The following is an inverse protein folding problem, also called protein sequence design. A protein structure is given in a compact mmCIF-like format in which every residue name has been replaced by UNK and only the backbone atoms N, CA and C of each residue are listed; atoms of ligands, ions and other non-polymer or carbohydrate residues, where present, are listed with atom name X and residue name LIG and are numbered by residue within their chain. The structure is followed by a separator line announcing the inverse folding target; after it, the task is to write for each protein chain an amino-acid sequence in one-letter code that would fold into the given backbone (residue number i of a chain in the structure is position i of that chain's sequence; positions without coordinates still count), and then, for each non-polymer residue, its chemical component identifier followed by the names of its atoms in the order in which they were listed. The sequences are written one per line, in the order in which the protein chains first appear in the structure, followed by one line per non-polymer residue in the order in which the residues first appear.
data_IF_909347985615
#
_entry.id   IF_909347985615
#
_cell.length_a   1.000
_cell.length_b   1.000
_cell.length_c   1.000
_cell.angle_alpha   90.00
_cell.angle_beta   90.00
_cell.angle_gamma   90.00
#
_symmetry.space_group_name_H-M   'P 1'
#
loop_
_entity.id
_entity.type
_entity.pdbx_description
1 polymer ?
#
# COMPACT_ATOMS: atom_id res chain seq x y z
N UNK A 1 -16.40 23.16 14.05
CA UNK A 1 -16.84 21.87 14.70
C UNK A 1 -15.65 20.48 14.46
N UNK A 2 -14.94 20.83 14.97
CA UNK A 2 -13.93 19.39 14.96
C UNK A 2 -14.54 18.01 14.78
N UNK A 3 -14.65 17.28 13.54
CA UNK A 3 -15.07 16.06 13.61
C UNK A 3 -14.54 14.81 14.45
N UNK A 4 -14.96 14.24 15.39
CA UNK A 4 -14.77 13.38 16.58
C UNK A 4 -13.11 12.66 15.06
N UNK A 5 -12.35 12.30 15.98
CA UNK A 5 -11.31 10.97 15.24
C UNK A 5 -11.05 10.05 15.63
N UNK A 6 -11.28 9.78 17.33
CA UNK A 6 -10.71 9.20 18.45
C UNK A 6 -11.83 9.50 19.60
N UNK A 7 -12.19 7.98 19.95
CA UNK A 7 -12.85 7.75 20.70
C UNK A 7 -12.46 6.93 22.13
N UNK A 8 -12.12 7.18 23.17
CA UNK A 8 -11.40 6.39 24.29
C UNK A 8 -12.29 6.71 25.24
N UNK A 9 -12.02 5.22 25.91
CA UNK A 9 -12.84 4.95 27.53
C UNK A 9 -11.92 3.50 28.20
N UNK A 10 -11.35 4.25 29.11
CA UNK A 10 -10.96 3.17 30.35
C UNK A 10 -11.54 3.51 31.48
N UNK A 11 -11.84 2.49 31.94
CA UNK A 11 -11.97 1.58 33.43
C UNK A 11 -11.71 2.64 34.34
N UNK A 12 -11.86 2.43 35.92
CA UNK A 12 -11.85 3.19 37.07
C UNK A 12 -10.54 2.96 37.34
N UNK A 13 -10.07 1.63 36.86
CA UNK A 13 -8.50 1.04 37.26
C UNK A 13 -7.44 0.82 36.18
N UNK A 14 -7.87 2.15 35.57
CA UNK A 14 -6.74 2.58 34.42
C UNK A 14 -6.66 1.18 33.32
N UNK A 15 -7.18 0.15 33.42
CA UNK A 15 -7.65 -0.25 32.29
C UNK A 15 -8.36 -0.05 31.25
N UNK A 16 -8.07 0.20 29.91
CA UNK A 16 -8.64 0.58 28.69
C UNK A 16 -10.12 -0.61 28.47
N UNK A 17 -10.86 0.16 28.27
CA UNK A 17 -12.33 -0.47 28.27
C UNK A 17 -12.30 -0.16 27.14
N UNK A 18 -12.38 0.63 25.99
CA UNK A 18 -12.45 0.21 24.40
C UNK A 18 -11.87 1.30 23.50
N UNK A 19 -11.66 1.34 22.75
CA UNK A 19 -10.93 2.54 21.57
C UNK A 19 -11.87 2.49 20.54
N UNK A 20 -11.93 3.84 19.86
CA UNK A 20 -12.45 3.70 18.36
C UNK A 20 -12.15 5.12 17.81
N UNK A 21 -11.45 4.73 16.44
CA UNK A 21 -10.83 5.58 15.61
C UNK A 21 -11.53 5.58 14.57
N UNK A 22 -11.33 6.52 13.89
CA UNK A 22 -12.18 7.24 12.47
C UNK A 22 -10.77 6.79 11.68
N UNK A 23 -11.30 6.25 10.38
CA UNK A 23 -10.64 5.39 9.20
C UNK A 23 -10.76 6.40 7.92
N UNK A 24 -9.86 6.33 7.11
CA UNK A 24 -10.48 7.45 6.04
C UNK A 24 -11.61 7.29 5.11
N UNK A 25 -12.36 6.34 4.92
CA UNK A 25 -13.54 6.10 4.38
C UNK A 25 -14.78 6.91 5.16
N UNK A 26 -14.47 7.54 6.42
CA UNK A 26 -15.21 7.93 7.66
C UNK A 26 -16.17 7.23 8.36
N UNK A 27 -15.82 6.03 7.74
CA UNK A 27 -15.85 4.91 9.26
C UNK A 27 -15.27 4.76 10.70
N UNK A 28 -15.77 3.96 11.46
CA UNK A 28 -14.99 3.38 12.47
C UNK A 28 -14.47 2.48 12.79
N UNK A 29 -13.22 2.02 13.19
CA UNK A 29 -12.67 0.93 13.83
C UNK A 29 -13.27 0.69 15.77
N UNK A 30 -13.33 -0.01 16.06
CA UNK A 30 -13.24 -0.44 17.50
C UNK A 30 -12.45 -1.61 17.93
N UNK A 31 -11.86 -0.77 19.07
CA UNK A 31 -10.85 -2.40 20.04
C UNK A 31 -11.66 -2.42 21.03
N UNK A 32 -12.03 -3.74 21.32
CA UNK A 32 -12.36 -4.84 22.37
C UNK A 32 -10.89 -5.49 23.39
N UNK A 33 -10.52 -4.55 24.33
CA UNK A 33 -9.67 -5.05 25.05
C UNK A 33 -9.72 -7.00 25.34
N UNK A 34 -9.30 -7.78 25.80
CA UNK A 34 -9.06 -9.10 26.15
C UNK A 34 -10.68 -9.75 25.78
N UNK A 35 -11.19 -9.83 24.55
CA UNK A 35 -12.16 -9.96 24.17
C UNK A 35 -12.57 -11.49 24.00
N UNK A 36 -11.50 -12.13 23.85
CA UNK A 36 -11.73 -13.85 23.42
C UNK A 36 -10.30 -14.35 23.51
N UNK A 37 -10.33 -15.60 23.33
CA UNK A 37 -8.90 -16.60 23.23
C UNK A 37 -9.02 -17.23 21.66
N UNK A 38 -7.80 -16.80 20.72
CA UNK A 38 -7.80 -17.60 19.62
C UNK A 38 -5.98 -18.16 19.29
N UNK A 39 -5.88 -18.79 18.84
CA UNK A 39 -4.83 -19.65 18.47
C UNK A 39 -4.01 -18.66 17.86
N UNK A 40 -3.26 -18.49 17.39
CA UNK A 40 -1.37 -18.93 18.06
C UNK A 40 -1.19 -18.64 19.38
N UNK A 41 -2.41 -17.54 20.03
CA UNK A 41 -1.69 -16.31 21.18
C UNK A 41 -2.23 -16.60 22.25
N UNK A 42 -3.66 -16.99 22.59
CA UNK A 42 -4.52 -16.98 23.69
C UNK A 42 -5.15 -15.94 23.59
N UNK A 43 -4.88 -15.31 24.10
CA UNK A 43 -6.03 -14.06 25.03
C UNK A 43 -5.79 -12.44 23.93
N UNK A 44 -7.04 -12.46 23.53
CA UNK A 44 -6.73 -11.34 21.89
C UNK A 44 -7.24 -10.16 22.37
N UNK A 45 -7.67 -9.34 21.72
CA UNK A 45 -8.17 -8.26 21.72
C UNK A 45 -8.90 -8.26 20.54
N UNK A 46 -10.46 -7.98 20.16
CA UNK A 46 -11.40 -7.66 18.66
C UNK A 46 -11.21 -6.48 18.03
N UNK A 47 -11.49 -6.90 17.23
CA UNK A 47 -11.04 -5.72 16.14
C UNK A 47 -12.79 -5.47 15.67
N UNK A 48 -13.52 -4.56 15.70
CA UNK A 48 -15.00 -3.92 14.98
C UNK A 48 -14.59 -3.21 14.04
N UNK A 49 -15.80 -2.82 13.22
CA UNK A 49 -15.95 -2.06 12.19
C UNK A 49 -17.50 -1.80 12.22
N UNK A 50 -17.96 -0.17 12.49
CA UNK A 50 -18.76 0.29 12.53
C UNK A 50 -19.19 1.23 11.19
N UNK A 51 -20.32 1.47 10.55
CA UNK A 51 -20.25 2.63 9.78
C UNK A 51 -20.39 4.02 10.10
N UNK A 52 -21.22 4.37 11.52
CA UNK A 52 -21.48 5.50 12.22
C UNK A 52 -20.33 5.78 13.27
N UNK A 53 -20.42 6.81 13.78
CA UNK A 53 -19.45 6.88 15.27
C UNK A 53 -20.62 5.93 16.69
N UNK A 54 -19.42 5.10 17.66
CA UNK A 54 -19.72 5.24 18.19
C UNK A 54 -21.33 5.78 19.24
N UNK A 55 -20.63 7.14 19.34
CA UNK A 55 -21.55 7.81 20.75
C UNK A 55 -20.88 7.90 21.74
N UNK A 56 -21.44 8.69 22.33
CA UNK A 56 -20.72 9.07 23.91
C UNK A 56 -21.39 8.01 24.87
N UNK A 57 -20.52 7.39 25.33
CA UNK A 57 -20.88 6.09 26.55
C UNK A 57 -21.63 4.90 26.12
N UNK A 58 -21.76 4.63 24.53
CA UNK A 58 -22.05 3.43 24.21
C UNK A 58 -21.20 2.24 23.63
N UNK A 59 -21.56 1.23 24.34
CA UNK A 59 -21.43 -0.64 23.72
C UNK A 59 -20.86 -0.16 22.60
N UNK A 60 -20.27 -1.95 22.40
CA UNK A 60 -20.20 -1.88 20.68
C UNK A 60 -21.34 -1.83 19.99
N UNK A 61 -21.81 -0.47 19.26
CA UNK A 61 -22.25 -0.23 18.16
C UNK A 61 -23.09 -0.89 17.92
N UNK A 62 -25.04 -0.91 17.61
CA UNK A 62 -25.93 -1.93 17.56
C UNK A 62 -25.31 -2.18 15.65
N UNK A 63 -24.88 -2.93 15.23
CA UNK A 63 -24.84 -3.29 13.52
C UNK A 63 -23.38 -2.91 13.38
N UNK A 64 -22.46 -2.81 14.61
CA UNK A 64 -20.91 -3.19 14.47
C UNK A 64 -20.49 -4.71 14.34
N UNK A 65 -19.92 -5.32 13.23
CA UNK A 65 -19.27 -6.05 12.48
C UNK A 65 -17.95 -6.34 13.37
N UNK A 66 -17.21 -7.90 13.68
CA UNK A 66 -16.41 -8.15 14.24
C UNK A 66 -15.55 -8.51 12.99
N UNK A 67 -14.13 -7.94 12.83
CA UNK A 67 -13.73 -7.79 11.68
C UNK A 67 -12.73 -9.01 12.09
N UNK A 68 -11.84 -8.87 13.20
CA UNK A 68 -10.70 -9.68 12.88
C UNK A 68 -9.70 -9.71 14.44
N UNK A 69 -9.26 -10.33 15.33
CA UNK A 69 -8.26 -10.34 16.26
C UNK A 69 -7.03 -9.82 16.27
N UNK A 70 -6.50 -9.13 17.18
CA UNK A 70 -5.07 -8.99 17.73
C UNK A 70 -4.28 -9.32 19.14
N UNK A 71 -3.10 -9.73 18.94
CA UNK A 71 -2.43 -10.13 20.63
C UNK A 71 -3.30 -9.50 21.62
N UNK A 72 -3.78 -9.75 22.69
CA UNK A 72 -4.28 -8.64 23.53
C UNK A 72 -2.55 -7.84 24.25
N UNK A 73 -3.12 -6.53 24.35
CA UNK A 73 -2.57 -5.78 24.88
C UNK A 73 -2.78 -5.58 26.63
N UNK A 74 -1.99 -5.11 27.08
CA UNK A 74 -1.78 -3.90 28.42
C UNK A 74 -2.07 -2.67 27.61
N UNK A 75 -3.21 -2.12 27.03
CA UNK A 75 -3.02 -0.68 26.65
C UNK A 75 -3.23 0.88 27.36
N UNK A 76 -2.85 0.17 28.56
CA UNK A 76 -2.43 1.33 29.59
C UNK A 76 -0.76 1.33 29.94
N UNK A 77 -0.30 0.19 29.50
CA UNK A 77 1.25 0.21 29.52
C UNK A 77 1.70 -0.85 28.33
N UNK A 78 1.62 -0.21 26.98
CA UNK A 78 1.95 -0.78 25.79
C UNK A 78 3.61 -0.99 25.87
N UNK A 79 4.18 -2.77 25.25
CA UNK A 79 5.42 -2.79 25.17
C UNK A 79 5.93 -3.64 24.14
N UNK A 80 4.81 -3.57 23.05
CA UNK A 80 5.24 -4.18 21.94
C UNK A 80 3.78 -3.95 20.61
N UNK A 81 4.35 -4.09 19.65
CA UNK A 81 3.65 -4.00 18.27
C UNK A 81 2.93 -5.64 18.30
N UNK A 82 1.42 -5.58 18.25
CA UNK A 82 0.74 -6.36 18.54
C UNK A 82 0.65 -7.15 16.56
N UNK A 83 0.96 -8.64 16.95
CA UNK A 83 0.07 -9.48 15.71
C UNK A 83 -1.28 -9.29 15.74
N UNK A 84 -1.73 -9.43 13.87
CA UNK A 84 -2.71 -9.30 13.46
C UNK A 84 -3.43 -10.61 12.81
N UNK A 85 -4.33 -11.26 13.19
CA UNK A 85 -4.38 -12.44 12.82
C UNK A 85 -5.02 -12.37 11.23
N UNK A 86 -5.65 -11.71 10.90
CA UNK A 86 -6.48 -11.11 9.36
C UNK A 86 -5.87 -9.73 9.01
N UNK A 87 -5.26 -9.05 8.13
CA UNK A 87 -4.69 -8.18 8.26
C UNK A 87 -5.67 -7.37 6.80
N UNK A 88 -6.20 -8.85 5.93
CA UNK A 88 -7.17 -8.75 4.64
C UNK A 88 -8.29 -8.17 4.83
N UNK A 89 -8.92 -8.74 6.38
CA UNK A 89 -10.18 -8.26 7.29
C UNK A 89 -10.60 -6.93 7.48
N UNK A 90 -9.42 -5.81 7.18
CA UNK A 90 -9.13 -4.51 7.66
C UNK A 90 -9.40 -4.06 6.25
N UNK A 91 -10.81 -3.23 6.17
CA UNK A 91 -11.17 -1.32 4.88
C UNK A 91 -9.68 -0.97 5.24
N UNK A 92 -9.67 -0.44 3.80
CA UNK A 92 -8.59 0.45 3.18
C UNK A 92 -8.58 1.26 5.12
N UNK A 93 -6.81 1.63 5.03
CA UNK A 93 -6.09 2.48 5.65
C UNK A 93 -6.73 2.30 7.41
N UNK A 94 -7.56 1.41 7.89
CA UNK A 94 -7.67 0.92 9.19
C UNK A 94 -6.63 0.28 9.65
N UNK A 95 -5.66 -0.51 9.02
CA UNK A 95 -4.41 -1.00 9.78
C UNK A 95 -3.56 0.03 9.60
N UNK A 96 -3.43 1.05 9.83
CA UNK A 96 -2.75 2.58 10.02
C UNK A 96 -3.19 3.31 10.84
N UNK A 97 -4.77 3.25 10.85
CA UNK A 97 -5.31 4.08 11.99
C UNK A 97 -5.10 3.04 13.30
N UNK A 98 -5.23 1.92 13.69
CA UNK A 98 -4.99 1.04 14.79
C UNK A 98 -3.34 1.21 14.63
N UNK A 99 -2.87 1.21 14.09
CA UNK A 99 -1.20 1.44 14.30
C UNK A 99 -1.04 2.69 15.00
N UNK A 100 -1.36 3.83 14.12
CA UNK A 100 -1.55 5.60 14.79
C UNK A 100 -2.00 5.76 16.01
N UNK A 101 -3.01 4.98 16.85
CA UNK A 101 -3.74 5.27 18.20
C UNK A 101 -2.36 3.99 19.32
N UNK A 102 -2.18 3.22 18.28
CA UNK A 102 -0.81 2.34 19.42
C UNK A 102 0.37 3.57 19.88
N UNK A 103 0.82 4.04 18.12
CA UNK A 103 1.38 4.56 18.56
C UNK A 103 1.53 6.00 19.00
N UNK A 104 -0.29 6.85 19.40
CA UNK A 104 -0.64 7.87 20.11
C UNK A 104 -0.18 7.31 21.46
N UNK A 105 -0.53 6.44 21.84
CA UNK A 105 -0.51 5.89 23.44
C UNK A 105 0.47 5.44 23.71
N UNK A 106 1.53 5.01 23.06
CA UNK A 106 2.69 4.45 23.35
C UNK A 106 3.50 5.87 23.45
N UNK A 107 3.62 6.98 22.66
CA UNK A 107 4.19 8.45 22.99
C UNK A 107 3.67 8.87 23.82
N UNK A 108 2.31 9.03 24.20
CA UNK A 108 1.72 9.86 25.58
C UNK A 108 2.18 8.82 26.87
N UNK A 109 2.86 7.67 26.89
CA UNK A 109 3.45 6.93 28.01
C UNK A 109 4.89 7.04 27.47
N UNK A 110 5.11 7.48 27.02
CA UNK A 110 7.11 7.47 27.01
C UNK A 110 7.30 6.40 27.06
N UNK A 111 6.83 5.14 26.46
CA UNK A 111 7.67 4.18 26.25
C UNK A 111 8.91 3.95 25.46
N UNK A 112 9.57 3.45 25.48
CA UNK A 112 10.98 2.62 24.86
C UNK A 112 10.70 2.58 22.97
N UNK A 113 11.19 2.58 22.09
CA UNK A 113 10.87 1.61 21.24
C UNK A 113 10.45 0.57 21.11
N UNK A 114 9.48 -0.04 20.68
CA UNK A 114 8.80 -1.28 20.56
C UNK A 114 9.15 -2.17 19.71
N UNK A 115 9.13 -3.65 19.92
CA UNK A 115 9.76 -4.69 19.09
C UNK A 115 8.05 -5.25 18.29
N UNK A 116 8.35 -5.86 17.16
CA UNK A 116 7.39 -6.42 16.48
C UNK A 116 8.08 -8.03 16.20
N UNK A 117 7.21 -9.00 17.29
CA UNK A 117 7.82 -10.48 17.05
C UNK A 117 6.58 -10.96 16.34
N UNK A 118 5.99 -10.93 15.43
CA UNK A 118 5.02 -11.53 14.75
C UNK A 118 5.44 -12.17 13.50
N UNK A 119 5.23 -13.20 13.33
CA UNK A 119 5.46 -14.65 12.16
C UNK A 119 5.77 -13.54 10.63
N UNK A 120 4.75 -12.24 10.48
CA UNK A 120 4.13 -12.21 9.02
C UNK A 120 5.70 -10.67 8.88
N UNK A 121 6.89 -10.38 9.00
CA UNK A 121 6.96 -8.62 8.92
C UNK A 121 7.38 -9.29 7.30
N UNK A 122 5.92 -8.77 6.87
CA UNK A 122 6.06 -7.93 5.30
C UNK A 122 6.42 -6.70 5.12
N UNK A 123 6.78 -6.40 3.55
CA UNK A 123 6.84 -4.85 2.78
C UNK A 123 5.37 -4.29 3.30
N UNK A 124 4.11 -4.65 3.27
CA UNK A 124 3.20 -4.31 3.46
C UNK A 124 3.07 -3.86 4.76
N UNK A 125 3.46 -4.47 6.06
CA UNK A 125 3.26 -4.12 7.05
C UNK A 125 4.71 -3.20 7.46
N UNK A 126 5.83 -3.09 7.15
CA UNK A 126 6.76 -2.49 7.14
C UNK A 126 6.29 -0.71 6.64
N UNK A 127 5.71 -1.06 5.48
CA UNK A 127 5.29 0.38 5.34
C UNK A 127 4.35 1.48 5.79
N UNK A 128 3.36 0.17 6.38
CA UNK A 128 2.54 0.83 7.35
C UNK A 128 2.84 1.54 8.65
N UNK A 129 3.78 0.48 9.00
CA UNK A 129 4.34 1.10 10.25
C UNK A 129 4.99 2.21 10.55
N UNK A 130 5.54 2.36 9.01
CA UNK A 130 6.25 3.73 8.78
C UNK A 130 5.07 5.15 8.68
N UNK A 131 4.28 4.52 8.84
CA UNK A 131 3.05 5.40 8.50
C UNK A 131 3.14 5.97 10.13
N UNK A 132 3.03 4.85 10.98
CA UNK A 132 3.26 5.67 12.38
C UNK A 132 4.24 5.64 13.51
N UNK A 133 5.22 4.92 12.92
CA UNK A 133 6.68 4.69 13.46
C UNK A 133 7.68 5.03 13.21
N UNK A 134 9.08 5.05 13.90
CA UNK A 134 10.48 5.41 13.07
C UNK A 134 10.95 4.10 13.39
N UNK A 135 11.65 3.35 12.57
CA UNK A 135 12.52 2.14 12.56
C UNK A 135 14.00 2.45 13.34
N UNK A 136 14.73 1.72 14.11
CA UNK A 136 15.42 1.93 15.16
C UNK A 136 17.04 1.11 14.30
N UNK A 137 17.78 1.14 14.66
CA UNK A 137 18.58 2.39 14.30
C UNK A 137 18.39 2.73 12.57
N UNK A 138 18.21 4.39 12.47
CA UNK A 138 18.45 4.80 11.58
C UNK A 138 18.81 4.64 10.74
N UNK A 139 20.50 3.68 11.23
CA UNK A 139 21.57 3.66 10.41
C UNK A 139 21.90 2.27 9.28
N UNK A 140 20.81 1.79 8.98
CA UNK A 140 20.39 1.00 8.57
C UNK A 140 20.27 0.83 7.47
N UNK A 141 21.43 0.50 6.03
CA UNK A 141 21.30 0.39 5.01
C UNK A 141 20.05 -0.16 3.90
N UNK A 142 19.35 -1.32 4.52
CA UNK A 142 18.08 -2.08 4.17
C UNK A 142 17.51 -2.02 5.48
N UNK A 143 16.52 -1.31 5.73
CA UNK A 143 15.75 -0.85 6.85
C UNK A 143 14.21 -2.22 6.16
N UNK A 144 14.57 -2.82 4.97
CA UNK A 144 13.45 -3.55 5.07
C UNK A 144 14.12 -5.27 5.21
N UNK A 145 14.98 -5.35 4.59
CA UNK A 145 15.52 -6.70 4.86
C UNK A 145 16.17 -6.72 6.66
N UNK A 146 16.46 -5.96 7.54
CA UNK A 146 16.69 -5.66 8.59
C UNK A 146 15.34 -5.66 9.34
N UNK A 147 13.93 -5.83 8.75
CA UNK A 147 12.71 -5.68 9.28
C UNK A 147 12.62 -7.29 8.96
N UNK A 148 12.30 -7.97 8.03
CA UNK A 148 12.21 -9.05 7.68
C UNK A 148 13.45 -10.17 8.41
N UNK A 149 14.24 -9.94 9.23
CA UNK A 149 15.23 -10.69 10.09
C UNK A 149 15.20 -10.36 11.50
N UNK A 150 13.52 -9.24 11.69
CA UNK A 150 13.39 -9.07 13.06
C UNK A 150 14.41 -8.38 14.13
N UNK A 151 15.28 -7.64 12.54
CA UNK A 151 16.35 -6.80 13.68
C UNK A 151 16.21 -5.24 13.95
N UNK A 152 14.74 -4.48 13.71
CA UNK A 152 14.42 -3.25 13.93
C UNK A 152 13.32 -3.50 15.06
N UNK A 153 13.69 -2.27 16.12
CA UNK A 153 12.37 -1.87 17.24
C UNK A 153 12.05 -0.64 16.27
N UNK A 154 10.83 0.01 16.67
CA UNK A 154 9.88 0.59 16.50
C UNK A 154 9.24 1.62 17.65
N UNK A 155 10.52 3.28 17.40
CA UNK A 155 10.02 4.72 17.96
C UNK A 155 8.71 4.72 17.72
N UNK A 156 7.35 5.52 18.75
CA UNK A 156 6.24 5.76 18.41
C UNK A 156 7.06 7.08 17.41
N UNK A 157 5.73 7.44 16.11
CA UNK A 157 6.06 8.84 15.95
C UNK A 157 4.86 8.65 14.62
N UNK A 158 3.43 8.69 15.79
CA UNK A 158 2.09 9.28 15.38
C UNK A 158 1.95 10.53 14.52
N UNK A 159 1.03 10.13 13.46
CA UNK A 159 0.72 11.27 12.66
C UNK A 159 -0.58 12.14 13.03
N UNK A 160 -0.91 13.22 13.18
CA UNK A 160 -2.20 13.63 12.78
C UNK A 160 -3.37 13.84 11.64
N UNK A 161 -4.50 12.29 12.18
CA UNK A 161 -5.46 12.30 10.88
C UNK A 161 -6.32 13.72 10.84
N UNK A 162 -6.44 13.77 9.94
CA UNK A 162 -7.11 15.30 9.70
C UNK A 162 -8.70 14.69 8.39
N UNK A 163 -9.66 15.31 9.17
CA UNK A 163 -11.17 15.06 8.33
C UNK A 163 -11.35 16.22 7.64
N UNK A 164 -10.49 16.66 6.36
CA UNK A 164 -10.63 18.09 6.28
C UNK A 164 -12.39 18.41 5.12
N UNK A 165 -12.60 17.44 4.94
CA UNK A 165 -14.12 17.60 3.95
C UNK A 165 -14.86 16.22 3.71
N UNK A 166 -15.37 15.72 3.18
CA UNK A 166 -16.72 15.02 2.69
C UNK A 166 -15.47 13.82 1.75
N UNK A 167 -15.36 13.00 2.26
CA UNK A 167 -14.39 12.12 1.36
C UNK A 167 -13.02 12.40 1.53
N UNK A 168 -12.59 13.43 2.27
CA UNK A 168 -10.80 13.89 2.11
C UNK A 168 -10.58 13.54 3.74
N UNK A 169 -9.46 12.89 3.46
CA UNK A 169 -8.74 12.43 4.95
C UNK A 169 -7.01 12.61 4.53
N UNK A 170 -6.18 12.86 5.06
CA UNK A 170 -4.76 13.64 5.50
C UNK A 170 -4.47 13.01 6.68
N UNK A 171 -3.14 12.69 6.00
CA UNK A 171 -2.21 12.39 7.59
C UNK A 171 -1.52 13.31 7.52
N UNK A 172 -0.96 14.10 8.77
CA UNK A 172 -0.24 15.23 8.71
C UNK A 172 0.66 15.44 9.90
N UNK A 173 1.64 15.48 9.53
CA UNK A 173 3.07 15.49 10.56
C UNK A 173 3.87 16.28 10.50
N UNK A 174 3.64 17.47 10.32
CA UNK A 174 4.68 19.18 10.50
C UNK A 174 4.44 19.57 9.10
N UNK A 175 3.88 18.18 7.60
CA UNK A 175 3.67 18.19 6.35
C UNK A 175 2.35 17.01 5.94
N UNK A 176 1.94 17.40 5.01
CA UNK A 176 1.17 16.33 4.42
C UNK A 176 1.95 15.24 4.21
N UNK A 177 1.53 13.75 4.42
CA UNK A 177 2.67 13.01 4.15
C UNK A 177 1.64 12.05 3.02
N UNK A 178 0.22 11.84 3.14
CA UNK A 178 -0.42 11.04 2.32
C UNK A 178 -2.24 11.82 2.59
N UNK A 179 -3.12 11.44 1.49
CA UNK A 179 -3.90 12.09 1.17
C UNK A 179 -5.01 10.99 0.60
N UNK A 180 -6.02 10.94 0.96
CA UNK A 180 -7.16 9.69 0.36
C UNK A 180 -7.97 10.78 0.34
N UNK A 181 -8.56 10.57 -1.06
CA UNK A 181 -9.44 11.35 -1.66
C UNK A 181 -11.05 10.62 -2.24
N UNK A 182 -11.83 10.07 -1.89
CA UNK A 182 -13.08 9.19 -2.39
C UNK A 182 -12.09 7.81 -2.65
N UNK A 183 -11.61 7.22 -1.12
CA UNK A 183 -10.96 5.97 -1.38
C UNK A 183 -9.93 5.95 -1.99
N UNK A 184 -9.17 6.62 -2.67
CA UNK A 184 -8.04 6.88 -3.47
C UNK A 184 -6.96 7.40 -2.59
N UNK A 185 -5.79 6.90 -2.66
CA UNK A 185 -4.85 6.98 -1.64
C UNK A 185 -3.52 7.74 -3.00
N UNK A 186 -3.25 8.56 -2.48
CA UNK A 186 -1.99 9.15 -2.27
C UNK A 186 -0.32 9.45 -1.96
N UNK A 187 0.43 9.49 -2.47
CA UNK A 187 1.97 9.25 -0.83
C UNK A 187 2.57 9.88 -1.45
N UNK A 188 3.33 10.46 -0.53
CA UNK A 188 4.60 11.20 -0.93
C UNK A 188 5.68 10.00 -1.24
N UNK A 189 6.91 10.40 -2.07
CA UNK A 189 7.56 9.37 -2.60
C UNK A 189 8.88 8.99 -1.38
N UNK A 190 8.95 10.37 -0.30
CA UNK A 190 9.44 9.72 0.91
C UNK A 190 8.60 9.73 1.90
N UNK A 191 9.11 8.40 2.66
CA UNK A 191 8.42 8.62 4.21
C UNK A 191 9.78 8.43 4.99
N UNK A 192 9.86 9.34 5.94
CA UNK A 192 11.00 8.60 6.43
C UNK A 192 12.03 8.49 6.39
N UNK A 193 12.44 9.07 4.70
CA UNK A 193 13.78 9.07 3.91
C UNK A 193 13.72 7.91 3.67
N UNK A 194 13.14 6.96 3.60
CA UNK A 194 12.13 5.58 2.58
C UNK A 194 11.89 6.09 1.71
N UNK A 195 12.48 5.58 0.46
CA UNK A 195 11.60 5.41 -0.52
C UNK A 195 10.40 5.14 -1.15
N UNK A 196 9.14 5.17 -1.44
CA UNK A 196 8.47 4.45 -1.83
C UNK A 196 7.83 4.67 -3.25
N UNK A 197 7.84 3.60 -4.01
CA UNK A 197 7.26 3.60 -5.52
C UNK A 197 5.71 3.86 -4.96
N UNK A 198 5.14 4.75 -5.64
CA UNK A 198 3.68 4.74 -5.26
C UNK A 198 2.97 5.46 -7.16
N UNK A 199 2.51 4.94 -7.85
CA UNK A 199 1.98 5.55 -9.16
C UNK A 199 1.33 7.19 -8.91
N UNK A 200 0.90 7.01 -7.44
CA UNK A 200 -0.50 8.56 -7.02
C UNK A 200 0.42 9.13 -5.96
N UNK A 201 0.82 10.10 -5.82
CA UNK A 201 1.93 11.27 -5.53
C UNK A 201 1.65 12.21 -4.75
N UNK A 202 1.86 12.33 -3.67
CA UNK A 202 1.87 13.43 -2.83
C UNK A 202 2.77 14.30 -3.51
N UNK A 203 2.81 15.75 -4.16
CA UNK A 203 4.24 16.35 -4.50
C UNK A 203 4.21 17.99 -3.76
N UNK A 204 5.06 18.67 -3.30
CA UNK A 204 5.07 20.17 -2.99
C UNK A 204 4.81 21.08 -4.21
N UNK A 205 4.32 21.86 -4.40
CA UNK A 205 3.69 22.98 -5.21
C UNK A 205 4.04 24.72 -4.20
N UNK A 206 4.11 25.66 -4.96
CA UNK A 206 4.22 26.64 -4.13
C UNK A 206 3.04 27.32 -3.40
N UNK A 207 2.12 26.77 -3.57
CA UNK A 207 0.83 27.29 -3.05
C UNK A 207 0.02 26.17 -1.86
N UNK A 208 1.16 24.95 -1.86
CA UNK A 208 0.75 23.74 -0.89
C UNK A 208 1.43 22.95 -1.28
N UNK A 209 -0.08 21.50 -1.58
CA UNK A 209 0.39 20.54 -2.12
C UNK A 209 -0.08 19.81 -3.24
N UNK A 210 -0.01 19.35 -4.80
CA UNK A 210 -0.27 18.63 -5.72
C UNK A 210 -0.40 17.15 -5.47
N UNK A 211 -1.84 16.38 -5.66
CA UNK A 211 -1.95 14.88 -5.85
C UNK A 211 -2.01 14.85 -7.48
N UNK A 212 -1.82 13.69 -7.79
CA UNK A 212 -1.66 13.39 -9.25
C UNK A 212 -0.85 12.06 -9.50
N UNK A 213 -0.62 11.42 -10.81
CA UNK A 213 -0.43 10.66 -11.20
C UNK A 213 1.22 11.13 -11.63
N UNK A 214 1.78 9.32 -11.26
CA UNK A 214 3.49 9.76 -11.49
C UNK A 214 4.08 8.51 -12.13
N UNK A 215 4.93 8.74 -13.31
CA UNK A 215 5.35 7.02 -13.60
C UNK A 215 6.91 7.71 -14.25
N UNK A 216 8.01 6.76 -14.62
CA UNK A 216 8.99 7.02 -15.44
C UNK A 216 9.72 8.34 -14.42
N UNK A 217 9.76 8.74 -13.50
CA UNK A 217 9.98 10.19 -13.15
C UNK A 217 9.81 11.24 -13.29
N UNK A 218 8.44 10.89 -13.50
CA UNK A 218 7.53 12.55 -14.62
C UNK A 218 6.30 12.72 -14.26
N UNK A 219 6.10 13.88 -13.86
CA UNK A 219 4.71 14.28 -13.67
C UNK A 219 3.46 14.23 -14.83
N UNK A 220 2.29 12.85 -14.57
CA UNK A 220 1.51 12.84 -15.99
C UNK A 220 0.31 13.45 -15.38
N UNK A 221 -0.47 13.68 -14.54
CA UNK A 221 -1.59 14.29 -14.58
C UNK A 221 -1.81 14.60 -13.03
N UNK A 222 -2.23 16.12 -12.53
CA UNK A 222 -3.13 16.54 -11.57
C UNK A 222 -4.10 16.36 -11.50
N UNK A 223 -4.29 15.67 -10.05
CA UNK A 223 -5.99 15.50 -9.43
C UNK A 223 -6.47 16.10 -8.63
N UNK A 224 -5.78 16.54 -7.52
CA UNK A 224 -6.21 17.43 -6.77
C UNK A 224 -5.25 18.68 -6.42
N UNK A 225 -5.68 19.89 -5.91
CA UNK A 225 -4.98 20.81 -4.96
C UNK A 225 -5.72 21.21 -3.57
N UNK A 226 -4.22 21.00 -3.03
CA UNK A 226 -4.69 21.06 -0.97
C UNK A 226 -3.60 22.36 -0.87
N UNK A 227 -4.37 23.17 -0.06
CA UNK A 227 -3.53 24.26 0.76
C UNK A 227 -2.42 22.99 2.08
N UNK A 228 -1.85 24.28 2.30
CA UNK A 228 -0.43 23.39 3.62
C UNK A 228 -0.97 22.52 4.44
N UNK A 229 -2.25 23.11 4.84
CA UNK A 229 -3.46 22.61 6.22
C UNK A 229 -3.79 21.27 5.59
N UNK A 230 -3.61 20.88 4.55
CA UNK A 230 -4.68 20.07 4.23
C UNK A 230 -6.35 20.00 3.42
N UNK A 231 -6.60 21.50 3.62
CA UNK A 231 -7.79 21.80 2.91
C UNK A 231 -7.91 21.90 1.85
N UNK A 232 -8.59 21.19 0.66
CA UNK A 232 -8.98 20.91 -0.96
C UNK A 232 -9.38 21.68 -1.36
N UNK A 233 -8.54 22.75 -2.24
CA UNK A 233 -8.68 23.84 -3.32
C UNK A 233 -9.42 23.63 -4.15
N UNK A 234 -9.52 22.20 -5.19
CA UNK A 234 -9.49 22.15 -6.06
C UNK A 234 -9.71 20.61 -6.60
N UNK A 235 -10.16 19.56 -7.03
CA UNK A 235 -10.35 18.70 -7.23
C UNK A 235 -10.30 18.79 -8.98
N UNK A 236 -9.68 18.78 -9.62
CA UNK A 236 -9.18 18.54 -10.89
C UNK A 236 -9.50 17.74 -11.61
N UNK A 237 -10.56 17.97 -12.32
CA UNK A 237 -10.88 16.54 -13.53
C UNK A 237 -10.19 16.46 -14.52
N UNK A 238 -10.01 15.05 -14.43
CA UNK A 238 -9.14 14.79 -15.38
C UNK A 238 -9.79 14.45 -17.06
N UNK A 239 -9.27 15.56 -17.49
CA UNK A 239 -9.66 15.13 -19.02
C UNK A 239 -10.29 13.96 -19.78
N UNK A 240 -11.29 14.08 -19.98
CA UNK A 240 -12.01 12.59 -21.15
C UNK A 240 -10.68 12.88 -22.43
N UNK A 241 -10.69 10.96 -22.05
CA UNK A 241 -9.41 10.59 -23.02
C UNK A 241 -10.04 9.66 -24.06
N UNK A 242 -10.43 10.13 -24.87
CA UNK A 242 -11.21 9.04 -26.00
C UNK A 242 -9.74 8.49 -26.73
N UNK A 243 -9.97 6.87 -26.28
CA UNK A 243 -8.78 6.01 -27.25
C UNK A 243 -9.53 4.91 -27.11
N UNK A 244 -8.96 3.78 -28.62
CA UNK A 244 -9.16 2.59 -28.76
C UNK A 244 -7.65 1.83 -27.74
N UNK A 245 -8.07 1.01 -26.98
CA UNK A 245 -7.59 0.30 -26.24
C UNK A 245 -6.32 -0.48 -27.40
N UNK A 246 -5.50 -0.84 -27.62
CA UNK A 246 -4.44 -1.63 -28.48
C UNK A 246 -3.85 -2.35 -27.88
N UNK A 247 -3.51 -3.93 -28.41
CA UNK A 247 -2.48 -4.64 -27.79
C UNK A 247 -1.34 -4.21 -27.96
N UNK A 248 -0.36 -4.43 -27.21
CA UNK A 248 1.03 -4.40 -26.75
C UNK A 248 1.61 -5.33 -27.94
N UNK A 249 2.59 -5.13 -28.01
CA UNK A 249 3.95 -6.18 -28.77
C UNK A 249 4.23 -7.30 -27.95
N UNK A 250 3.74 -8.08 -29.24
CA UNK A 250 4.09 -9.51 -28.21
C UNK A 250 5.73 -10.13 -27.54
N UNK A 251 5.69 -10.42 -26.11
CA UNK A 251 6.12 -10.38 -24.58
C UNK A 251 6.98 -9.66 -24.06
N UNK A 252 6.14 -8.17 -24.19
CA UNK A 252 6.47 -7.60 -23.33
C UNK A 252 5.47 -7.80 -21.55
N UNK A 253 4.29 -8.31 -22.09
CA UNK A 253 3.25 -8.72 -20.99
C UNK A 253 4.51 -10.02 -20.48
N UNK A 254 5.29 -11.31 -20.96
CA UNK A 254 5.83 -12.14 -20.32
C UNK A 254 6.83 -11.62 -19.59
N UNK A 255 8.09 -10.53 -19.97
CA UNK A 255 8.48 -10.12 -19.33
C UNK A 255 8.18 -9.25 -18.07
N UNK A 256 6.95 -8.08 -18.22
CA UNK A 256 6.44 -7.75 -17.02
C UNK A 256 5.60 -8.81 -16.21
N UNK A 257 5.84 -9.92 -15.82
CA UNK A 257 5.13 -11.20 -15.48
C UNK A 257 6.39 -11.42 -14.54
N UNK A 258 7.48 -11.64 -15.69
CA UNK A 258 8.58 -12.13 -15.13
C UNK A 258 9.05 -11.05 -14.09
N UNK A 259 9.32 -10.11 -14.61
CA UNK A 259 9.77 -9.03 -13.61
C UNK A 259 8.90 -8.86 -12.10
N UNK A 260 7.96 -8.98 -11.90
CA UNK A 260 6.88 -9.76 -10.61
C UNK A 260 7.05 -10.61 -10.01
N UNK A 261 7.04 -11.60 -10.89
CA UNK A 261 7.75 -12.87 -10.39
C UNK A 261 9.60 -12.56 -9.42
N UNK A 262 9.76 -12.35 -9.89
CA UNK A 262 11.32 -11.98 -9.91
C UNK A 262 11.53 -11.01 -8.56
N UNK A 263 10.54 -10.02 -8.33
CA UNK A 263 10.43 -9.33 -7.32
C UNK A 263 9.61 -9.83 -5.89
N UNK A 264 8.65 -11.25 -6.28
CA UNK A 264 7.94 -11.44 -5.00
C UNK A 264 8.77 -12.84 -4.32
N UNK A 265 8.36 -13.04 -3.55
CA UNK A 265 8.42 -14.12 -2.72
C UNK A 265 8.56 -15.33 -3.62
N UNK A 266 9.78 -16.25 -3.52
CA UNK A 266 9.29 -17.23 -4.99
C UNK A 266 9.00 -18.42 -5.11
N UNK A 267 7.94 -19.20 -3.74
CA UNK A 267 7.17 -20.07 -3.70
C UNK A 267 5.86 -19.48 -4.99
N UNK A 268 5.81 -17.73 -4.54
CA UNK A 268 4.71 -17.27 -5.13
C UNK A 268 4.69 -17.14 -6.72
N UNK A 269 6.08 -17.50 -7.63
CA UNK A 269 6.46 -17.01 -8.77
C UNK A 269 5.50 -18.03 -9.82
N UNK A 270 5.20 -19.08 -9.25
CA UNK A 270 4.45 -19.94 -10.51
C UNK A 270 3.39 -19.80 -10.63
N UNK A 271 2.33 -18.80 -9.62
CA UNK A 271 0.90 -18.89 -9.39
C UNK A 271 1.17 -17.19 -9.91
N UNK A 272 2.31 -16.41 -9.67
CA UNK A 272 2.41 -14.99 -10.77
C UNK A 272 2.41 -15.10 -12.11
N UNK A 273 3.01 -15.88 -12.50
CA UNK A 273 3.52 -16.77 -14.13
C UNK A 273 1.47 -17.17 -14.41
N UNK A 274 1.66 -17.86 -14.14
CA UNK A 274 -0.23 -18.39 -14.34
C UNK A 274 -1.01 -17.11 -14.29
N UNK A 275 -1.25 -16.93 -13.46
CA UNK A 275 -2.55 -15.73 -13.49
C UNK A 275 -1.98 -14.01 -14.51
N UNK A 276 -0.68 -14.27 -14.56
CA UNK A 276 -0.18 -12.89 -15.82
C UNK A 276 -0.21 -14.06 -17.09
N UNK A 277 -0.81 -15.18 -17.83
CA UNK A 277 -1.20 -15.72 -18.54
C UNK A 277 -2.04 -16.07 -18.98
N UNK A 278 -3.35 -15.54 -18.33
CA UNK A 278 -4.80 -15.61 -18.03
C UNK A 278 -4.80 -13.94 -18.72
N UNK A 279 -3.79 -13.01 -19.42
CA UNK A 279 -4.18 -11.83 -19.49
C UNK A 279 -3.60 -11.17 -20.68
N UNK A 280 -4.25 -10.50 -21.36
CA UNK A 280 -3.60 -9.74 -22.43
C UNK A 280 -3.20 -8.42 -21.82
N UNK A 281 -2.08 -7.90 -22.20
CA UNK A 281 -1.74 -6.38 -22.45
C UNK A 281 -1.89 -5.50 -23.18
N UNK A 282 -2.98 -4.22 -22.49
CA UNK A 282 -3.20 -3.38 -23.57
C UNK A 282 -2.60 -2.39 -23.32
N UNK A 283 -2.53 -1.00 -24.43
CA UNK A 283 -2.10 0.35 -23.52
C UNK A 283 -3.53 1.40 -24.25
N UNK A 284 -4.09 1.53 -23.42
CA UNK A 284 -5.22 2.48 -23.23
C UNK A 284 -5.62 3.43 -22.25
N UNK A 285 -6.35 4.02 -22.50
CA UNK A 285 -6.81 4.86 -21.25
C UNK A 285 -7.48 4.36 -20.41
N UNK A 286 -7.12 4.88 -19.07
CA UNK A 286 -7.24 4.32 -17.88
C UNK A 286 -7.59 5.47 -16.77
N UNK A 287 -9.21 5.36 -16.24
CA UNK A 287 -9.56 6.83 -15.82
C UNK A 287 -8.86 6.43 -14.26
N UNK A 288 -8.14 7.91 -14.14
CA UNK A 288 -8.00 7.90 -12.56
C UNK A 288 -6.96 6.98 -11.94
N UNK A 289 -6.00 6.34 -12.82
CA UNK A 289 -4.90 5.55 -12.71
C UNK A 289 -4.03 5.71 -14.46
N UNK A 290 -2.88 4.29 -13.62
CA UNK A 290 -2.30 4.40 -14.88
C UNK A 290 -2.03 2.80 -15.03
N UNK A 291 -2.76 2.01 -14.08
CA UNK A 291 -3.42 0.47 -14.46
C UNK A 291 -4.61 -0.47 -14.19
N UNK A 292 -4.93 -0.88 -14.81
CA UNK A 292 -6.05 -1.80 -14.03
C UNK A 292 -6.41 -3.07 -14.57
N UNK A 293 -6.48 -4.19 -13.84
CA UNK A 293 -6.78 -5.54 -14.53
C UNK A 293 -8.06 -5.87 -14.13
N UNK A 294 -8.64 -6.37 -15.71
CA UNK A 294 -9.69 -6.88 -15.53
C UNK A 294 -9.93 -8.43 -16.03
N UNK A 295 -10.62 -9.42 -16.09
CA UNK A 295 -11.00 -10.34 -16.64
C UNK A 295 -10.62 -10.33 -17.97
N UNK A 296 -9.58 -11.08 -18.20
CA UNK A 296 -8.74 -11.37 -19.47
C UNK A 296 -7.59 -10.04 -19.86
N UNK A 297 -7.62 -9.23 -19.14
CA UNK A 297 -6.79 -8.04 -19.84
C UNK A 297 -6.37 -7.60 -18.39
N UNK A 298 -4.80 -6.69 -18.88
CA UNK A 298 -4.17 -6.05 -18.37
C UNK A 298 -3.92 -4.55 -19.19
N UNK A 299 -4.95 -3.81 -18.42
CA UNK A 299 -4.70 -2.14 -19.58
C UNK A 299 -3.94 -1.18 -18.68
N UNK A 300 -2.75 -0.61 -19.24
CA UNK A 300 -1.61 0.16 -19.34
C UNK A 300 -2.05 1.66 -19.88
N UNK A 301 -2.52 2.44 -19.10
CA UNK A 301 -2.56 3.61 -19.33
C UNK A 301 -1.55 4.41 -20.63
N UNK A 302 -1.71 4.70 -21.79
CA UNK A 302 -1.15 5.33 -23.16
C UNK A 302 -0.25 6.40 -22.10
N UNK A 303 -0.28 6.96 -21.32
CA UNK A 303 0.34 7.78 -20.94
C UNK A 303 2.01 7.10 -20.74
N UNK A 304 2.39 6.06 -20.15
CA UNK A 304 3.16 5.39 -19.74
C UNK A 304 4.03 5.05 -21.25
N UNK A 305 3.88 4.30 -22.17
CA UNK A 305 4.29 4.75 -23.65
C UNK A 305 4.61 5.53 -24.09
N UNK A 306 3.93 6.81 -24.45
CA UNK A 306 4.18 8.17 -24.19
C UNK A 306 5.44 8.60 -23.45
N UNK A 307 5.66 8.61 -22.49
CA UNK A 307 6.62 9.29 -21.23
C UNK A 307 7.90 8.37 -21.66
N UNK A 308 7.12 6.97 -21.79
CA UNK A 308 8.84 5.87 -22.65
C UNK A 308 9.18 7.08 -23.80
N UNK A 309 8.63 6.81 -24.96
CA UNK A 309 8.89 7.48 -25.92
C UNK A 309 9.48 8.79 -26.20
N UNK A 310 9.32 9.69 -25.26
CA UNK A 310 10.12 11.02 -24.72
C UNK A 310 11.29 10.59 -24.28
N UNK A 311 11.16 9.55 -23.09
CA UNK A 311 12.87 9.22 -22.67
C UNK A 311 13.65 8.75 -23.70
N UNK A 312 13.08 8.17 -24.71
CA UNK A 312 13.86 7.51 -25.82
C UNK A 312 14.49 8.29 -26.78
N UNK A 313 13.88 9.33 -26.67
CA UNK A 313 13.79 10.45 -27.55
C UNK A 313 15.13 11.10 -27.40
N UNK A 314 15.52 11.10 -26.15
CA UNK A 314 16.30 11.94 -25.75
C UNK A 314 17.95 11.01 -25.03
N UNK A 315 17.54 9.81 -25.05
CA UNK A 315 18.53 8.89 -24.96
C UNK A 315 19.51 8.90 -26.09
N UNK A 316 21.12 9.27 -26.13
CA UNK A 316 21.64 9.40 -27.89
C UNK A 316 22.38 7.87 -27.95
N UNK A 317 21.85 7.47 -27.16
CA UNK A 317 22.58 6.20 -27.23
C UNK A 317 22.15 4.56 -26.84
N UNK A 318 22.41 3.55 -27.13
CA UNK A 318 21.63 2.40 -27.45
C UNK A 318 21.51 1.81 -25.81
N UNK A 319 23.11 1.98 -25.16
CA UNK A 319 23.08 1.82 -23.38
C UNK A 319 22.10 2.20 -22.54
N UNK A 320 21.53 3.97 -22.96
CA UNK A 320 20.05 4.63 -22.37
C UNK A 320 18.94 4.18 -22.87
N UNK A 321 18.94 3.73 -23.78
CA UNK A 321 17.64 3.82 -24.78
C UNK A 321 17.37 2.17 -23.87
N UNK A 322 18.42 1.71 -23.62
CA UNK A 322 18.19 -0.21 -23.03
C UNK A 322 17.91 0.03 -21.51
N UNK A 323 18.45 1.09 -20.69
CA UNK A 323 18.48 1.29 -19.61
C UNK A 323 16.77 1.95 -19.00
N UNK A 324 16.46 3.32 -20.24
CA UNK A 324 15.10 3.45 -20.15
C UNK A 324 13.75 2.54 -20.29
N UNK A 325 14.13 1.81 -21.37
CA UNK A 325 13.26 0.51 -21.47
C UNK A 325 12.76 -0.74 -20.22
N UNK A 326 14.07 -0.33 -19.28
CA UNK A 326 14.17 -1.40 -18.55
C UNK A 326 13.38 -1.09 -17.26
N UNK A 327 13.54 0.39 -17.41
CA UNK A 327 13.05 1.33 -16.09
C UNK A 327 11.10 1.29 -16.11
N UNK A 328 10.64 1.26 -17.47
CA UNK A 328 9.95 1.24 -17.86
C UNK A 328 9.15 -0.24 -18.09
N UNK A 329 9.66 -0.97 -18.01
CA UNK A 329 9.32 -2.60 -17.48
C UNK A 329 8.97 -2.53 -16.43
N UNK A 330 10.02 -2.09 -15.48
CA UNK A 330 10.14 -2.29 -13.80
C UNK A 330 8.73 -1.28 -13.19
N UNK A 331 8.56 -0.33 -14.22
CA UNK A 331 7.74 0.69 -13.60
C UNK A 331 5.77 0.33 -13.58
N UNK A 332 5.88 -0.59 -14.98
CA UNK A 332 4.67 -1.37 -15.70
C UNK A 332 4.22 -2.44 -14.94
N UNK A 333 5.63 -3.37 -14.28
CA UNK A 333 5.29 -4.30 -13.16
C UNK A 333 4.86 -4.01 -11.64
N UNK A 334 5.32 -2.63 -11.46
CA UNK A 334 4.95 -2.27 -10.64
C UNK A 334 3.49 -1.65 -10.74
N UNK A 335 3.02 -0.99 -11.19
CA UNK A 335 1.73 -0.91 -11.79
C UNK A 335 0.97 -1.66 -11.57
N UNK A 336 1.24 -3.63 -12.04
CA UNK A 336 0.52 -4.65 -11.74
C UNK A 336 0.44 -5.43 -11.18
N UNK A 337 1.64 -5.21 -10.39
CA UNK A 337 2.19 -6.37 -8.99
C UNK A 337 1.26 -7.17 -8.20
N UNK A 338 0.79 -5.64 -7.38
CA UNK A 338 -0.08 -5.98 -6.37
C UNK A 338 -1.19 -6.75 -6.94
N UNK A 339 -1.95 -6.45 -7.89
CA UNK A 339 -3.28 -7.50 -8.50
C UNK A 339 -2.61 -8.50 -8.48
N UNK A 340 -1.69 -8.69 -9.35
CA UNK A 340 -1.05 -10.29 -9.77
C UNK A 340 -0.97 -11.02 -8.66
N UNK A 341 0.02 -10.67 -7.53
CA UNK A 341 0.41 -10.98 -6.70
C UNK A 341 -0.94 -11.13 -5.70
N UNK A 342 -2.09 -9.96 -5.32
CA UNK A 342 -3.13 -10.78 -4.74
C UNK A 342 -3.62 -12.21 -5.57
N UNK A 343 -3.94 -12.35 -6.67
CA UNK A 343 -4.19 -13.47 -7.66
C UNK A 343 -3.96 -14.47 -7.21
N UNK A 344 -2.06 -14.36 -7.09
CA UNK A 344 -1.32 -15.67 -6.72
C UNK A 344 -1.62 -16.26 -5.74
N UNK A 345 -1.96 -15.03 -4.55
CA UNK A 345 -2.22 -15.38 -3.29
C UNK A 345 -3.05 -16.13 -3.22
N UNK A 346 -4.27 -15.75 -4.05
CA UNK A 346 -5.43 -16.20 -3.74
C UNK A 346 -5.62 -17.46 -4.36
N UNK A 347 -5.05 -17.85 -5.35
CA UNK A 347 -4.67 -19.12 -6.16
C UNK A 347 -4.21 -20.09 -4.81
N UNK A 348 -2.83 -19.65 -4.91
CA UNK A 348 -1.96 -20.81 -3.48
C UNK A 348 -2.76 -21.08 -2.08
N UNK A 349 -3.93 -20.02 -1.41
CA UNK A 349 -4.83 -20.39 -0.25
C UNK A 349 -5.74 -21.14 -0.82
N UNK A 350 -6.06 -21.30 -1.89
CA UNK A 350 -7.93 -22.04 -2.42
C UNK A 350 -6.76 -23.58 -2.58
N UNK A 351 -5.35 -23.87 -2.43
CA UNK A 351 -5.02 -25.31 -2.39
C UNK A 351 -5.61 -25.92 -1.32
N UNK A 352 -5.91 -27.65 -1.48
CA UNK A 352 -5.61 -28.12 0.05
C UNK A 352 -4.13 -28.00 0.70
N UNK A 353 -4.80 -28.04 1.83
CA UNK A 353 -3.28 -27.36 3.24
C UNK A 353 -2.07 -28.18 2.73
N UNK A 354 -1.85 -29.71 2.39
CA UNK A 354 -0.95 -30.41 1.91
C UNK A 354 -0.13 -29.87 0.74
N UNK A 355 -0.78 -29.57 -0.21
CA UNK A 355 -0.46 -28.74 -1.36
C UNK A 355 0.35 -27.33 -1.01
N UNK A 356 -0.25 -26.72 -0.28
CA UNK A 356 0.21 -25.27 -0.18
C UNK A 356 1.28 -25.91 0.70
N UNK A 357 1.89 -26.35 1.52
CA UNK A 357 3.01 -26.73 2.04
C UNK A 357 3.99 -27.31 0.95
N UNK A 358 3.53 -27.71 -0.08
CA UNK A 358 4.36 -28.41 -0.91
C UNK A 358 4.59 -27.31 -1.91
N UNK A 359 4.22 -26.79 -2.22
CA UNK A 359 4.34 -25.45 -3.09
C UNK A 359 5.36 -24.20 -2.09
N UNK A 360 5.17 -24.17 -0.71
CA UNK A 360 6.04 -23.26 0.13
C UNK A 360 7.63 -23.83 0.16
N UNK A 361 7.73 -24.96 -0.06
CA UNK A 361 9.19 -25.70 0.43
C UNK A 361 9.95 -25.82 -0.99
N UNK A 362 8.68 -26.01 -2.65
CA UNK A 362 9.59 -26.25 -3.71
C UNK A 362 10.51 -25.24 -3.69
N UNK A 363 11.71 -25.44 -4.25
CA UNK A 363 12.87 -24.39 -4.88
C UNK A 363 12.84 -23.45 -5.50
N UNK A 364 13.48 -22.35 -5.25
CA UNK A 364 13.41 -21.00 -5.82
C UNK A 364 13.54 -21.53 -7.89
N UNK A 365 12.32 -21.14 -8.43
CA UNK A 365 12.62 -21.52 -9.80
C UNK A 365 13.57 -20.03 -10.34
N UNK A 366 14.98 -20.32 -10.70
CA UNK A 366 15.89 -19.84 -11.63
C UNK A 366 15.01 -19.64 -12.98
N UNK A 367 14.15 -18.15 -13.08
CA UNK A 367 13.75 -18.21 -14.79
C UNK A 367 13.26 -16.42 -14.77
N UNK A 368 13.53 -15.74 -15.84
CA UNK A 368 12.41 -14.80 -15.78
C UNK A 368 13.48 -13.32 -16.91
N UNK A 369 14.55 -14.21 -16.80
CA UNK A 369 15.75 -13.19 -17.32
C UNK A 369 15.90 -13.16 -18.99
N UNK A 370 15.61 -13.91 -19.72
CA UNK A 370 15.69 -14.39 -20.77
C UNK A 370 13.98 -13.29 -21.28
N UNK A 371 12.79 -13.71 -20.55
CA UNK A 371 11.83 -13.01 -20.68
C UNK A 371 11.68 -11.57 -20.72
N UNK A 372 12.70 -11.01 -19.57
CA UNK A 372 12.65 -9.38 -19.39
C UNK A 372 13.44 -9.12 -20.27
N UNK A 373 14.94 -9.34 -20.80
CA UNK A 373 15.31 -9.24 -22.20
C UNK A 373 14.92 -9.17 -23.15
N UNK A 374 14.32 -9.92 -23.73
CA UNK A 374 13.25 -10.14 -25.05
C UNK A 374 12.13 -8.77 -24.61
N UNK A 375 11.07 -8.83 -23.61
CA UNK A 375 10.28 -7.30 -23.40
C UNK A 375 11.04 -6.55 -23.63
N UNK A 376 12.32 -5.99 -23.05
CA UNK A 376 13.39 -5.04 -23.14
C UNK A 376 13.37 -4.71 -24.95
N UNK A 377 13.67 -5.07 -25.41
CA UNK A 377 13.70 -4.94 -26.64
C UNK A 377 12.26 -5.20 -27.72
N UNK A 378 11.25 -5.87 -26.97
CA UNK A 378 10.02 -5.70 -27.85
C UNK A 378 9.30 -4.17 -26.66
N UNK A 379 9.89 -3.51 -26.27
CA UNK A 379 9.37 -2.14 -26.32
C UNK A 379 9.78 -1.18 -26.53
N UNK A 380 11.52 -1.34 -27.46
CA UNK A 380 12.09 -0.89 -27.98
C UNK A 380 11.78 -0.67 -29.08
N UNK A 381 11.19 -1.64 -30.07
CA UNK A 381 10.89 -1.79 -31.35
C UNK A 381 9.47 -1.00 -31.48
N UNK A 382 8.21 -1.08 -30.43
CA UNK A 382 7.55 -0.86 -30.36
C UNK A 382 7.23 0.65 -30.41
N UNK A 383 8.03 1.49 -29.17
CA UNK A 383 8.22 2.33 -29.45
C UNK A 383 9.24 3.11 -30.23
N UNK A 384 9.84 2.38 -31.19
CA UNK A 384 10.37 3.06 -32.66
C UNK A 384 9.25 2.96 -33.80
N UNK A 385 8.72 2.01 -33.59
CA UNK A 385 7.58 2.06 -34.60
C UNK A 385 6.52 3.01 -34.48
N UNK A 386 6.32 4.05 -33.21
CA UNK A 386 5.27 4.84 -32.68
C UNK A 386 5.78 6.80 -32.61
N UNK A 387 7.02 6.75 -33.68
CA UNK A 387 7.70 7.68 -33.92
C UNK A 387 7.55 8.24 -35.24
#
# INVERSE_FOLDING_TARGET
MGASVLDLRWRPDGALERAWVRIPDGSWLGVEPAATREAPWGLSDRLWHARAAPGAGASIPAGAVALTVLEALDWSRIDRIPVLAEPGRLPPGGGAAVLNLLATLAARQGVPPLCYRGPYPGEQLFLTLLESFRYVPATVDDPLAAFGAGALAWAPAPFEPRFVGEGLYVQWRGRIEKVVWRDVAYYRPDWQGVLRHAPRRVRDAPDGVRCGLWALGRDLEDHLRLAPDGTLRAALEPPARPGAARAAAPGVWAGVAAVVAAQSAPPLAPFILRAAAALALEWGPVGGDLARLAAGRARVDDRVPAALGDALAAAPGRTERVAAALVALAEIAALVGDALRARAHAALAALPAAAQAAALAAPAAAGGAREIVAAVEALLAEAGAAA
#
